data_IF_157595464543
#
_entry.id   IF_157595464543
#
_cell.length_a   1.000
_cell.length_b   1.000
_cell.length_c   1.000
_cell.angle_alpha   90.00
_cell.angle_beta   90.00
_cell.angle_gamma   90.00
#
_symmetry.space_group_name_H-M   'P 1'
#
loop_
_entity.id
_entity.type
_entity.pdbx_description
1 polymer ?
#
# COMPACT_ATOMS: atom_id res chain seq x y z
N UNK A 1 25.64 -12.87 -6.10
CA UNK A 1 24.86 -14.06 -5.39
C UNK A 1 24.74 -12.36 -4.09
N UNK A 2 23.80 -12.95 -3.37
CA UNK A 2 23.29 -11.96 -2.13
C UNK A 2 23.67 -12.52 -1.04
N UNK A 3 24.64 -12.02 -0.28
CA UNK A 3 25.51 -12.29 1.05
C UNK A 3 24.41 -13.30 1.82
N UNK A 4 24.92 -14.66 1.99
CA UNK A 4 23.76 -15.51 2.79
C UNK A 4 24.31 -14.10 4.71
N UNK A 5 23.02 -14.72 5.37
CA UNK A 5 23.25 -13.93 7.10
C UNK A 5 24.28 -14.04 7.66
N UNK A 6 25.64 -15.18 7.65
CA UNK A 6 26.35 -16.11 7.61
C UNK A 6 27.95 -15.12 7.92
N UNK A 7 27.35 -14.43 6.36
CA UNK A 7 28.58 -13.48 5.86
C UNK A 7 28.39 -11.52 6.41
N UNK A 8 27.55 -11.82 7.45
CA UNK A 8 27.10 -10.19 7.28
C UNK A 8 27.54 -9.87 8.86
N UNK A 9 28.23 -8.83 9.47
CA UNK A 9 28.51 -8.45 10.66
C UNK A 9 27.58 -8.09 11.43
N UNK A 10 27.87 -8.28 12.36
CA UNK A 10 26.53 -7.94 13.76
C UNK A 10 26.19 -6.78 13.30
N UNK A 11 26.69 -5.23 13.13
CA UNK A 11 25.87 -4.28 12.80
C UNK A 11 24.99 -4.42 11.49
N UNK A 12 25.55 -4.69 10.54
CA UNK A 12 24.89 -4.96 9.26
C UNK A 12 23.22 -5.95 9.91
N UNK A 13 23.84 -6.96 10.22
CA UNK A 13 22.46 -7.68 11.09
C UNK A 13 21.67 -6.74 11.80
N UNK A 14 21.98 -5.94 12.71
CA UNK A 14 21.40 -4.91 13.30
C UNK A 14 20.42 -3.73 12.43
N UNK A 15 21.71 -3.26 11.97
CA UNK A 15 20.82 -1.68 10.77
C UNK A 15 20.18 -2.52 9.95
N UNK A 16 20.08 -4.10 9.79
CA UNK A 16 18.88 -5.01 8.53
C UNK A 16 17.23 -4.88 9.86
N UNK A 17 17.75 -5.41 10.74
CA UNK A 17 16.28 -5.22 12.30
C UNK A 17 15.55 -4.17 12.23
N UNK A 18 16.48 -2.98 12.46
CA UNK A 18 16.12 -1.89 13.04
C UNK A 18 15.86 -1.15 11.28
N UNK A 19 16.01 -1.46 10.43
CA UNK A 19 15.59 -0.91 8.90
C UNK A 19 13.82 -1.60 8.91
N UNK A 20 13.89 -2.73 9.45
CA UNK A 20 12.62 -3.36 9.03
C UNK A 20 11.86 -3.19 10.28
N UNK A 21 12.30 -2.99 11.37
CA UNK A 21 10.94 -2.04 11.89
C UNK A 21 10.84 -0.88 11.68
N UNK A 22 11.64 -0.16 11.24
CA UNK A 22 11.03 1.70 10.62
C UNK A 22 10.01 0.99 9.68
N UNK A 23 10.22 0.84 8.70
CA UNK A 23 9.39 0.62 7.68
C UNK A 23 8.25 -0.22 7.92
N UNK A 24 8.02 -1.10 8.87
CA UNK A 24 6.50 -1.72 10.19
C UNK A 24 6.02 -0.02 10.37
N UNK A 25 7.10 0.24 11.22
CA UNK A 25 6.56 1.23 11.42
C UNK A 25 5.85 2.71 10.73
N UNK A 26 6.43 2.89 9.54
CA UNK A 26 6.17 3.67 8.48
C UNK A 26 4.73 3.39 8.21
N UNK A 27 4.76 1.96 7.53
CA UNK A 27 3.49 1.56 7.17
C UNK A 27 2.26 1.89 8.25
N UNK A 28 2.21 1.76 9.72
CA UNK A 28 1.69 2.04 10.40
C UNK A 28 1.14 2.86 10.60
N UNK A 29 2.18 3.92 10.57
CA UNK A 29 1.71 5.69 10.73
C UNK A 29 0.98 6.08 9.57
N UNK A 30 1.33 5.33 8.09
CA UNK A 30 0.56 5.68 7.19
C UNK A 30 -1.16 5.75 7.16
N UNK A 31 -1.46 4.75 7.77
CA UNK A 31 -2.82 4.49 8.26
C UNK A 31 -3.88 4.98 9.08
N UNK A 32 -2.95 5.45 10.26
CA UNK A 32 -2.99 5.98 11.57
C UNK A 32 -3.12 7.59 11.34
N UNK A 33 -2.45 8.32 10.25
CA UNK A 33 -2.05 9.81 9.97
C UNK A 33 -3.14 10.26 9.17
N UNK A 34 -3.46 8.94 8.33
CA UNK A 34 -4.86 9.51 7.11
C UNK A 34 -6.25 9.34 8.12
N UNK A 35 -6.18 8.05 9.22
CA UNK A 35 -7.61 8.31 9.55
C UNK A 35 -7.90 9.11 10.17
N UNK A 36 -6.58 9.73 11.49
CA UNK A 36 -6.93 10.87 12.10
C UNK A 36 -6.86 11.98 11.12
N UNK A 37 -6.98 12.47 9.89
CA UNK A 37 -6.70 13.49 9.16
C UNK A 37 -5.21 14.35 9.37
N UNK A 38 -4.30 13.53 9.78
CA UNK A 38 -3.09 14.24 10.01
C UNK A 38 -2.30 13.97 8.70
N UNK A 39 -2.74 15.38 7.82
CA UNK A 39 -2.14 15.26 6.70
C UNK A 39 -0.62 15.52 6.57
N UNK A 40 -0.37 16.35 7.48
CA UNK A 40 1.13 16.85 7.60
C UNK A 40 2.14 16.08 7.83
N UNK A 41 1.61 15.09 9.34
CA UNK A 41 2.14 14.02 9.19
C UNK A 41 2.44 13.18 8.58
N UNK A 42 1.35 13.03 7.91
CA UNK A 42 1.30 11.78 6.59
C UNK A 42 1.90 12.06 5.33
N UNK A 43 2.39 13.43 4.59
CA UNK A 43 3.03 13.63 3.57
C UNK A 43 4.40 13.51 4.26
N UNK A 44 4.50 13.59 5.13
CA UNK A 44 6.64 13.38 5.91
C UNK A 44 6.82 12.04 5.82
N UNK A 45 5.62 11.54 5.30
CA UNK A 45 5.96 9.90 5.38
C UNK A 45 6.51 9.26 3.70
N UNK A 46 6.37 10.07 3.18
CA UNK A 46 6.85 10.12 1.52
C UNK A 46 8.59 11.00 1.54
N UNK A 47 8.55 10.65 0.62
CA UNK A 47 10.40 11.48 0.07
C UNK A 47 9.95 12.58 -0.57
N UNK A 48 10.60 13.64 -0.50
CA UNK A 48 10.32 15.08 -0.69
C UNK A 48 9.69 15.30 -2.02
N UNK A 49 10.71 14.27 -3.19
CA UNK A 49 10.05 14.50 -4.65
C UNK A 49 8.64 13.32 -4.93
N UNK A 50 8.30 12.65 -4.36
CA UNK A 50 7.39 12.14 -4.30
C UNK A 50 6.34 12.05 -5.71
N UNK A 51 6.54 11.03 -6.58
CA UNK A 51 5.44 11.19 -7.65
C UNK A 51 3.94 10.86 -6.95
N UNK A 52 3.17 11.99 -7.31
CA UNK A 52 1.74 12.00 -7.31
C UNK A 52 0.84 11.52 -8.67
N UNK A 53 1.39 12.56 -9.62
CA UNK A 53 0.61 11.90 -11.08
C UNK A 53 1.45 12.23 -12.38
N UNK A 54 1.42 12.22 -13.43
CA UNK A 54 2.52 12.39 -14.27
C UNK A 54 2.99 13.86 -14.70
N UNK A 55 2.47 14.48 -13.86
CA UNK A 55 2.88 16.02 -13.78
C UNK A 55 2.96 16.67 -12.85
N UNK A 56 2.55 16.21 -11.43
CA UNK A 56 2.75 16.80 -10.27
C UNK A 56 3.76 15.80 -9.18
N UNK A 57 4.83 16.30 -8.80
CA UNK A 57 5.01 15.66 -7.73
C UNK A 57 5.50 16.51 -6.44
N UNK A 58 5.86 15.52 -5.22
CA UNK A 58 6.28 16.39 -4.11
C UNK A 58 5.00 15.93 -3.09
N UNK A 59 5.06 16.24 -1.62
CA UNK A 59 4.78 16.44 -1.26
C UNK A 59 3.53 17.45 -1.18
N UNK A 60 3.80 18.82 -1.48
CA UNK A 60 2.57 19.60 -1.35
C UNK A 60 1.57 19.33 -2.29
N UNK A 61 1.89 18.58 -2.95
CA UNK A 61 0.64 18.32 -4.06
C UNK A 61 0.20 17.18 -3.86
N UNK A 62 0.74 15.99 -3.13
CA UNK A 62 0.20 14.95 -1.78
C UNK A 62 -0.77 15.58 -1.15
N UNK A 63 -0.39 16.14 -0.40
CA UNK A 63 -1.70 16.92 0.60
C UNK A 63 -2.43 17.69 -0.08
N UNK A 64 -2.73 18.75 -1.44
CA UNK A 64 -3.69 18.90 -1.38
C UNK A 64 -4.75 17.38 -2.40
N UNK A 65 -3.67 16.59 -3.15
CA UNK A 65 -4.49 15.61 -3.65
C UNK A 65 -5.38 14.76 -2.54
N UNK A 66 -5.00 14.35 -1.91
CA UNK A 66 -5.57 13.66 -0.44
C UNK A 66 -6.44 14.82 0.62
N UNK A 67 -6.46 16.06 0.75
CA UNK A 67 -7.32 16.79 1.23
C UNK A 67 -8.90 16.96 0.50
N UNK A 68 -8.38 16.81 -0.94
CA UNK A 68 -9.51 17.24 -1.43
C UNK A 68 -10.22 15.53 -1.54
N UNK A 69 -9.61 14.35 -1.99
CA UNK A 69 -9.65 13.00 -2.00
C UNK A 69 -10.95 13.19 -0.97
N UNK A 70 -9.97 13.34 0.40
CA UNK A 70 -10.95 12.70 1.69
C UNK A 70 -12.06 13.44 1.78
N UNK A 71 -11.96 14.58 1.37
CA UNK A 71 -13.47 15.54 1.81
C UNK A 71 -14.07 15.47 0.82
N UNK A 72 -13.83 14.93 -0.42
CA UNK A 72 -15.36 14.76 -1.17
C UNK A 72 -15.98 13.39 -1.52
N UNK A 73 -14.92 12.56 -1.13
CA UNK A 73 -15.33 10.85 -0.81
C UNK A 73 -16.31 10.67 0.49
N UNK A 74 -15.72 10.73 1.74
CA UNK A 74 -14.91 9.94 3.32
C UNK A 74 -15.35 10.75 4.11
N UNK A 75 -16.62 10.11 4.97
CA UNK A 75 -16.80 10.94 5.72
C UNK A 75 -16.26 10.56 7.17
N UNK A 76 -15.81 9.32 7.15
CA UNK A 76 -15.08 8.41 7.81
C UNK A 76 -14.12 7.55 7.09
N UNK A 77 -12.77 7.00 7.88
CA UNK A 77 -11.85 5.95 7.13
C UNK A 77 -11.22 5.12 8.26
N UNK A 78 -11.23 4.05 8.08
CA UNK A 78 -10.31 2.94 8.82
C UNK A 78 -9.41 2.16 7.99
N UNK A 79 -8.40 2.20 8.29
CA UNK A 79 -6.94 1.18 7.26
C UNK A 79 -6.43 -0.01 8.52
N UNK A 80 -6.88 -0.88 7.93
CA UNK A 80 -5.81 -2.35 8.47
C UNK A 80 -5.16 -2.70 7.66
N UNK A 81 -3.81 -2.31 8.38
CA UNK A 81 -3.01 -3.27 7.54
C UNK A 81 -2.59 -4.30 8.16
N UNK A 82 -2.38 -5.54 7.42
CA UNK A 82 -1.97 -7.08 7.87
C UNK A 82 -0.47 -7.38 7.29
N UNK A 83 -0.36 -8.42 6.37
CA UNK A 83 1.03 -9.06 6.33
C UNK A 83 1.56 -8.40 5.59
N UNK A 84 2.90 -7.96 5.65
CA UNK A 84 3.97 -7.63 5.08
C UNK A 84 5.13 -8.08 4.66
N UNK A 85 5.56 -8.34 3.70
CA UNK A 85 6.96 -8.51 3.55
C UNK A 85 7.87 -7.46 2.79
N UNK A 86 8.89 -7.26 3.18
CA UNK A 86 10.09 -6.23 2.91
C UNK A 86 11.18 -7.39 2.42
N UNK A 87 12.00 -6.74 1.31
CA UNK A 87 12.52 -7.30 0.46
C UNK A 87 13.82 -5.88 0.48
N UNK A 88 14.82 -5.84 0.74
CA UNK A 88 16.07 -4.73 0.74
C UNK A 88 16.78 -5.12 -0.35
N UNK A 89 16.48 -4.25 -1.92
CA UNK A 89 17.64 -4.66 -2.85
C UNK A 89 19.27 -3.47 -2.54
N UNK A 90 18.81 -3.08 -1.82
CA UNK A 90 20.40 -2.22 -1.13
C UNK A 90 20.49 -1.88 0.52
N UNK A 91 21.64 -1.06 0.67
CA UNK A 91 21.62 -0.49 2.21
C UNK A 91 20.32 0.50 2.31
N UNK A 92 19.89 1.50 1.38
CA UNK A 92 19.12 2.57 1.35
C UNK A 92 17.96 2.34 0.67
N UNK A 93 17.44 1.24 0.07
CA UNK A 93 16.93 0.61 -0.79
C UNK A 93 15.86 -0.40 -0.20
N UNK A 94 15.02 -0.30 0.00
CA UNK A 94 13.62 -1.40 -0.02
C UNK A 94 12.62 -1.18 -1.04
N UNK A 95 11.92 -2.82 -1.12
CA UNK A 95 10.97 -2.45 -1.79
C UNK A 95 9.79 -4.06 -0.72
N UNK A 96 8.56 -3.58 -1.04
CA UNK A 96 7.47 -4.54 -0.45
C UNK A 96 6.22 -4.43 -0.26
N UNK A 97 5.26 -5.88 0.15
CA UNK A 97 4.01 -5.80 -0.32
C UNK A 97 3.45 -5.98 1.11
N UNK A 98 1.74 -5.31 0.92
CA UNK A 98 1.28 -4.73 2.47
C UNK A 98 0.05 -5.25 1.87
N UNK A 99 -0.94 -6.00 2.98
CA UNK A 99 -1.77 -6.32 2.73
C UNK A 99 -2.67 -5.12 3.48
N UNK A 100 -3.85 -4.62 3.05
CA UNK A 100 -4.76 -3.67 3.71
C UNK A 100 -6.02 -4.16 3.60
N UNK A 101 -6.97 -3.93 4.18
CA UNK A 101 -8.80 -4.17 4.55
C UNK A 101 -8.86 -2.63 5.34
N UNK A 102 -9.21 -1.75 4.06
CA UNK A 102 -9.79 -0.77 4.65
C UNK A 102 -11.30 -0.40 4.44
N UNK A 103 -11.97 0.48 5.28
CA UNK A 103 -13.48 0.74 5.65
C UNK A 103 -13.42 2.18 5.84
N UNK A 104 -14.71 2.76 4.74
CA UNK A 104 -14.80 3.75 4.87
C UNK A 104 -16.24 4.07 4.71
N UNK A 105 -16.63 5.32 5.24
CA UNK A 105 -18.06 6.01 5.33
C UNK A 105 -18.03 6.82 4.51
N UNK A 106 -19.17 6.73 3.71
CA UNK A 106 -19.39 8.11 2.36
C UNK A 106 -20.89 8.45 2.66
N UNK A 107 -20.99 9.04 3.43
CA UNK A 107 -22.81 9.75 3.84
C UNK A 107 -23.41 8.30 4.46
N UNK A 108 -24.05 7.38 3.23
CA UNK A 108 -25.04 6.75 3.19
C UNK A 108 -24.48 5.41 3.23
N UNK A 109 -23.43 5.11 2.96
CA UNK A 109 -22.64 3.69 2.34
C UNK A 109 -21.75 3.58 3.10
N UNK A 110 -21.50 2.11 3.77
CA UNK A 110 -20.40 1.17 4.45
C UNK A 110 -19.44 0.85 3.32
N UNK A 111 -18.52 1.22 2.85
CA UNK A 111 -17.36 0.73 1.61
C UNK A 111 -16.34 -0.03 2.23
N UNK A 112 -16.00 -1.36 2.14
CA UNK A 112 -15.32 -2.13 2.03
C UNK A 112 -14.36 -2.29 0.82
N UNK A 113 -12.77 -1.76 0.96
CA UNK A 113 -11.82 -2.19 -0.09
C UNK A 113 -10.52 -2.98 0.50
N UNK A 114 -10.87 -3.96 -0.27
CA UNK A 114 -9.25 -4.98 0.08
C UNK A 114 -8.25 -4.44 -0.80
N UNK A 115 -7.10 -4.47 -0.36
CA UNK A 115 -6.25 -3.72 -1.31
C UNK A 115 -5.15 -4.75 -0.82
N UNK A 116 -4.33 -5.04 -1.70
CA UNK A 116 -2.36 -5.04 -1.49
C UNK A 116 -1.60 -3.45 -2.04
N UNK A 117 -1.05 -2.93 -1.11
CA UNK A 117 0.10 -1.87 -1.82
C UNK A 117 1.39 -2.34 -1.91
N UNK A 118 1.57 -2.10 -3.14
CA UNK A 118 3.08 -2.40 -4.41
C UNK A 118 3.92 -1.31 -3.65
N UNK A 119 4.82 -1.36 -2.39
CA UNK A 119 5.57 -0.16 -2.01
C UNK A 119 7.40 -0.20 -2.48
N UNK A 120 7.95 0.93 -2.44
CA UNK A 120 9.22 1.12 -2.91
C UNK A 120 9.25 2.30 -1.83
N UNK A 121 10.48 1.46 -1.04
CA UNK A 121 11.00 2.62 0.20
C UNK A 121 12.23 2.87 0.09
N UNK A 122 12.58 4.17 0.75
CA UNK A 122 14.24 4.99 0.41
C UNK A 122 14.62 5.53 1.98
N UNK A 123 16.15 5.47 2.21
CA UNK A 123 16.16 6.02 3.58
C UNK A 123 16.92 7.73 2.70
N UNK A 124 16.15 8.19 3.50
CA UNK A 124 16.61 9.42 3.50
C UNK A 124 16.91 10.49 4.59
N UNK A 125 18.61 10.65 4.78
CA UNK A 125 18.85 11.49 6.25
C UNK A 125 18.26 10.93 7.36
N UNK A 126 18.71 9.14 7.23
CA UNK A 126 18.47 8.37 8.29
C UNK A 126 17.46 8.07 8.39
N UNK A 127 16.21 7.97 7.85
CA UNK A 127 14.94 8.02 7.96
C UNK A 127 14.38 6.99 6.62
N UNK A 128 13.77 5.90 6.89
CA UNK A 128 12.90 5.17 5.83
C UNK A 128 11.67 6.17 5.61
N UNK A 129 11.29 5.81 4.33
CA UNK A 129 10.27 6.71 3.44
C UNK A 129 9.83 6.08 2.31
N UNK A 130 8.23 6.23 2.49
CA UNK A 130 7.84 6.08 0.66
C UNK A 130 8.19 7.18 -0.25
N UNK A 131 8.79 6.19 -1.27
CA UNK A 131 9.39 6.70 -2.18
C UNK A 131 8.50 6.60 -3.19
N UNK A 132 7.57 4.89 -3.51
CA UNK A 132 6.57 4.78 -4.03
C UNK A 132 5.45 3.92 -3.17
N UNK A 133 3.74 4.13 -3.43
CA UNK A 133 3.13 3.75 -3.03
C UNK A 133 2.07 3.39 -3.69
N UNK A 134 1.37 2.23 -4.70
CA UNK A 134 0.80 1.93 -5.76
C UNK A 134 -0.29 1.06 -4.89
N UNK A 135 -1.84 1.28 -4.68
CA UNK A 135 -2.27 0.95 -4.40
C UNK A 135 -2.85 -0.29 -5.34
N UNK A 136 -3.29 -1.42 -5.18
CA UNK A 136 -3.85 -2.36 -6.65
C UNK A 136 -4.86 -3.28 -5.23
N UNK A 137 -6.11 -2.81 -5.76
CA UNK A 137 -7.65 -3.55 -5.52
C UNK A 137 -7.36 -4.83 -5.90
N UNK A 138 -8.52 -5.50 -5.18
CA UNK A 138 -8.99 -6.81 -5.27
C UNK A 138 -10.69 -6.62 -5.37
N UNK A 139 -11.57 -5.61 -4.38
CA UNK A 139 -12.33 -5.39 -4.84
C UNK A 139 -12.62 -3.63 -3.68
N UNK A 140 -13.85 -3.47 -4.27
CA UNK A 140 -13.82 -1.94 -3.81
C UNK A 140 -15.56 -2.09 -3.67
N UNK A 141 -16.60 -2.89 -2.72
CA UNK A 141 -17.86 -2.74 -2.60
C UNK A 141 -18.63 -2.02 -1.25
N UNK A 142 -20.05 -1.61 -1.21
CA UNK A 142 -20.77 -1.72 -0.17
C UNK A 142 -20.95 -2.55 0.69
N UNK A 143 -20.76 -2.66 2.29
CA UNK A 143 -20.72 -3.49 3.04
C UNK A 143 -22.14 -4.98 2.36
N UNK A 144 -23.13 -4.65 2.34
CA UNK A 144 -24.22 -5.57 1.81
C UNK A 144 -24.54 -5.48 0.34
N UNK A 145 -23.24 -5.58 -0.39
CA UNK A 145 -23.25 -6.37 -1.34
C UNK A 145 -21.80 -7.03 -1.65
N UNK A 146 -21.63 -7.76 -1.11
CA UNK A 146 -20.63 -9.10 -1.03
C UNK A 146 -20.12 -9.05 -3.07
N UNK A 147 -18.80 -8.72 -3.26
CA UNK A 147 -18.29 -8.93 -4.60
C UNK A 147 -17.62 -10.11 -5.02
N UNK A 148 -19.00 -10.73 -5.15
CA UNK A 148 -19.14 -12.41 -6.00
C UNK A 148 -18.93 -12.35 -7.26
N UNK A 149 -18.39 -13.08 -8.00
CA UNK A 149 -17.90 -13.32 -9.42
C UNK A 149 -17.20 -12.10 -9.98
N UNK A 150 -16.98 -11.58 -11.62
CA UNK A 150 -16.26 -10.89 -12.12
C UNK A 150 -16.33 -9.43 -11.61
N UNK A 151 -17.38 -8.61 -11.46
CA UNK A 151 -17.00 -7.11 -10.85
C UNK A 151 -16.80 -7.19 -9.63
N UNK A 152 -16.37 -6.79 -9.55
CA UNK A 152 -15.00 -6.41 -8.01
C UNK A 152 -15.28 -5.04 -7.84
N UNK A 153 -15.16 -4.38 -8.60
CA UNK A 153 -15.12 -2.90 -8.56
C UNK A 153 -16.59 -2.12 -8.54
N UNK A 154 -17.34 -2.17 -7.23
CA UNK A 154 -18.56 -1.84 -6.83
C UNK A 154 -18.79 -0.42 -6.97
N UNK A 155 -17.67 -0.15 -6.33
CA UNK A 155 -17.74 1.37 -5.37
C UNK A 155 -16.18 2.03 -5.84
N UNK A 156 -16.69 3.17 -6.11
CA UNK A 156 -17.52 4.10 -6.76
C UNK A 156 -17.36 3.26 -8.27
N UNK A 157 -19.03 3.01 -8.99
CA UNK A 157 -19.86 2.57 -9.60
C UNK A 157 -18.66 2.73 -10.89
N UNK A 158 -17.86 1.50 -11.35
CA UNK A 158 -16.92 1.26 -12.15
C UNK A 158 -16.81 0.22 -12.93
N UNK A 159 -17.58 0.30 -13.69
CA UNK A 159 -18.28 -1.04 -14.98
C UNK A 159 -16.84 -1.48 -15.14
N UNK A 160 -15.71 -0.32 -15.43
CA UNK A 160 -14.85 -0.69 -16.23
C UNK A 160 -13.80 -1.71 -16.05
N UNK A 161 -13.21 -1.61 -14.67
CA UNK A 161 -12.02 -2.44 -13.31
C UNK A 161 -12.79 -3.63 -12.99
N UNK A 162 -11.93 -4.67 -13.44
CA UNK A 162 -11.93 -5.59 -12.62
C UNK A 162 -11.69 -5.32 -11.38
N UNK A 163 -10.50 -4.83 -10.98
CA UNK A 163 -9.93 -5.14 -9.74
C UNK A 163 -8.78 -6.16 -9.12
N UNK A 164 -8.77 -7.31 -9.83
CA UNK A 164 -8.03 -7.90 -9.12
C UNK A 164 -6.63 -7.93 -8.94
N UNK A 165 -5.80 -8.02 -8.43
CA UNK A 165 -4.67 -7.58 -7.68
C UNK A 165 -3.92 -9.04 -8.09
N UNK A 166 -4.35 -9.91 -8.03
CA UNK A 166 -4.08 -11.30 -8.48
C UNK A 166 -3.25 -11.74 -9.56
N UNK A 167 -4.04 -10.68 -10.52
CA UNK A 167 -3.62 -10.65 -12.11
C UNK A 167 -1.92 -10.37 -12.08
N UNK A 168 -1.08 -9.27 -11.18
CA UNK A 168 -0.16 -9.02 -11.23
C UNK A 168 0.76 -10.13 -10.25
N UNK A 169 0.10 -11.34 -9.93
CA UNK A 169 1.38 -12.78 -9.65
C UNK A 169 1.40 -13.73 -10.61
N UNK A 170 2.34 -13.79 -11.41
CA UNK A 170 2.94 -14.57 -12.22
C UNK A 170 2.10 -16.52 -11.61
N UNK A 171 2.25 -16.60 -10.54
CA UNK A 171 1.87 -18.32 -10.19
C UNK A 171 0.31 -18.31 -10.05
N UNK A 172 -0.46 -17.11 -9.82
CA UNK A 172 -1.85 -16.99 -10.10
C UNK A 172 -2.72 -17.67 -11.23
N UNK A 173 -1.55 -16.93 -12.15
CA UNK A 173 -2.01 -17.09 -14.05
C UNK A 173 -1.75 -18.93 -13.73
N UNK A 174 -0.33 -19.11 -13.56
CA UNK A 174 0.35 -20.42 -14.02
C UNK A 174 -0.90 -21.65 -13.03
N UNK A 175 -1.10 -21.44 -12.15
CA UNK A 175 -2.10 -22.07 -11.21
C UNK A 175 -3.51 -22.49 -11.65
N UNK A 176 -3.80 -21.42 -12.34
CA UNK A 176 -5.11 -21.83 -13.33
C UNK A 176 -4.83 -22.42 -14.57
N UNK A 177 -4.21 -22.59 -15.55
CA UNK A 177 -3.68 -22.82 -16.71
C UNK A 177 -3.06 -24.36 -16.56
N UNK A 178 -2.46 -24.52 -15.21
CA UNK A 178 -2.28 -25.67 -14.91
C UNK A 178 -2.84 -26.40 -13.88
N UNK A 179 -4.24 -27.36 -13.82
CA UNK A 179 -4.84 -27.80 -12.83
C UNK A 179 -3.58 -29.14 -12.96
N UNK A 180 -3.60 -29.93 -11.65
CA UNK A 180 -3.45 -30.89 -11.63
C UNK A 180 -4.35 -32.34 -12.56
N UNK A 181 -3.38 -33.11 -12.68
CA UNK A 181 -4.38 -34.44 -13.88
C UNK A 181 -5.05 -34.80 -12.68
N UNK A 182 -6.15 -35.35 -12.96
CA UNK A 182 -7.30 -36.04 -12.56
C UNK A 182 -7.34 -36.92 -12.79
#
# INVERSE_FOLDING_TARGET
MPLTNSDKSIEQRLDRLESTEEIRQLVAKYSLSLDMRDLDAHVNLFAPDIRVSREHTGRAHLKRWLDDTLRLQFTGTSHHTGNHIIEFDEINHAHGLVYSKNEHETGSEWVIMQMLYWDNYERIDQQWLFSRRLPCYWYATDLNKPPVGELKMRWPDRQSYSGAFHDLFPSWEDFWQNPPDK
#
